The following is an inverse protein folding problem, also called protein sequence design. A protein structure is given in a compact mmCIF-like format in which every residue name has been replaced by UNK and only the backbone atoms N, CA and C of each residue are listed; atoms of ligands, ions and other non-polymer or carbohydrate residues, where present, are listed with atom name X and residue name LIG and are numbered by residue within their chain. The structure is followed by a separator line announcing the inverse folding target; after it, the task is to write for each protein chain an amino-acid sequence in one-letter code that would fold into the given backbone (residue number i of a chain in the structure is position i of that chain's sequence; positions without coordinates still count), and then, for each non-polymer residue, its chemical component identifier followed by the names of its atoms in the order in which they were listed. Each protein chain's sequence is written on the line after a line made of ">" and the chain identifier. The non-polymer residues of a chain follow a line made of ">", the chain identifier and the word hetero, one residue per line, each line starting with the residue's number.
data_IF_757324008920
#
_entry.id   IF_757324008920
#
_cell.length_a   1.000
_cell.length_b   1.000
_cell.length_c   1.000
_cell.angle_alpha   90.00
_cell.angle_beta   90.00
_cell.angle_gamma   90.00
#
_symmetry.space_group_name_H-M   'P 1'
#
loop_
_entity.id
_entity.type
_entity.pdbx_description
1 polymer ?
#
# COMPACT_ATOMS: atom_id res chain seq x y z
N UNK A 1 -27.03 36.52 -26.70
CA UNK A 1 -29.01 36.72 -26.70
C UNK A 1 -29.36 35.13 -25.97
N UNK A 2 -29.92 35.07 -25.41
CA UNK A 2 -31.11 34.75 -25.02
C UNK A 2 -30.59 34.49 -23.07
N UNK A 3 -31.06 35.14 -21.89
CA UNK A 3 -31.17 35.10 -20.72
C UNK A 3 -32.32 34.18 -20.54
N UNK A 4 -32.24 32.96 -19.69
CA UNK A 4 -33.56 32.29 -19.19
C UNK A 4 -33.05 32.58 -17.37
N UNK A 5 -33.81 33.46 -16.50
CA UNK A 5 -34.28 33.68 -15.46
C UNK A 5 -35.39 32.65 -14.95
N UNK A 6 -35.08 31.05 -14.00
CA UNK A 6 -36.01 30.88 -13.59
C UNK A 6 -36.18 31.13 -11.86
N UNK A 7 -37.24 31.66 -11.48
CA UNK A 7 -37.61 31.95 -10.35
C UNK A 7 -37.56 30.71 -9.55
N UNK A 8 -37.13 30.65 -8.28
CA UNK A 8 -36.96 29.72 -7.14
C UNK A 8 -38.76 31.19 -6.21
N UNK A 9 -39.85 29.92 -6.04
CA UNK A 9 -40.63 30.76 -5.18
C UNK A 9 -40.60 29.43 -4.22
N UNK A 10 -40.42 30.20 -3.13
CA UNK A 10 -40.26 30.00 -1.55
C UNK A 10 -41.83 30.13 -0.93
N UNK A 11 -42.25 28.45 -0.41
CA UNK A 11 -43.44 28.61 0.36
C UNK A 11 -43.47 28.44 1.70
N UNK A 12 -43.70 29.92 2.41
CA UNK A 12 -43.53 29.70 3.72
C UNK A 12 -44.88 29.01 4.62
N UNK A 13 -44.74 27.98 5.14
CA UNK A 13 -45.83 27.47 5.71
C UNK A 13 -45.99 28.20 7.37
N UNK A 14 -46.65 28.95 7.84
CA UNK A 14 -47.22 29.29 8.83
C UNK A 14 -47.60 28.48 9.63
N UNK A 15 -47.19 27.51 10.72
CA UNK A 15 -48.24 26.85 11.69
C UNK A 15 -48.62 27.69 12.77
N UNK A 16 -49.53 28.03 13.13
CA UNK A 16 -50.19 29.11 14.48
C UNK A 16 -50.50 27.88 15.39
N UNK A 17 -49.94 28.32 16.28
CA UNK A 17 -50.53 27.02 17.76
C UNK A 17 -51.29 27.58 18.30
N UNK A 18 -52.24 27.84 18.28
CA UNK A 18 -53.29 28.11 19.12
C UNK A 18 -52.85 27.50 20.62
N UNK A 19 -52.83 28.08 21.71
CA UNK A 19 -52.90 27.72 23.00
C UNK A 19 -54.43 28.11 23.57
N UNK A 20 -54.98 26.94 24.12
CA UNK A 20 -55.97 26.86 24.66
C UNK A 20 -56.04 26.90 26.15
N UNK A 21 -56.49 27.97 26.90
CA UNK A 21 -56.51 28.05 28.44
C UNK A 21 -57.53 27.66 28.52
N UNK A 22 -56.92 25.94 29.47
CA UNK A 22 -57.98 25.44 30.30
C UNK A 22 -57.90 26.01 31.96
N UNK A 23 -58.88 26.72 32.64
CA UNK A 23 -58.37 27.06 33.90
C UNK A 23 -58.48 26.42 34.58
N UNK A 24 -58.33 26.64 36.68
CA UNK A 24 -58.51 25.88 37.18
C UNK A 24 -59.49 25.34 37.96
N UNK A 25 -60.06 24.29 37.48
CA UNK A 25 -61.56 24.19 38.81
C UNK A 25 -60.92 23.95 40.06
N UNK A 26 -61.25 24.50 41.14
CA UNK A 26 -60.80 24.20 42.03
C UNK A 26 -62.02 23.04 42.67
N UNK A 27 -61.41 21.62 43.46
CA UNK A 27 -62.40 20.84 43.82
C UNK A 27 -61.32 20.74 45.43
N UNK A 28 -62.45 21.71 46.06
CA UNK A 28 -62.65 21.29 47.45
C UNK A 28 -63.33 20.26 47.60
N UNK A 29 -63.03 19.03 48.48
CA UNK A 29 -63.12 18.39 49.31
C UNK A 29 -62.28 17.62 49.51
N UNK A 30 -61.52 17.50 51.14
CA UNK A 30 -60.59 16.61 51.41
C UNK A 30 -61.33 15.78 52.08
N UNK A 31 -61.43 14.37 51.85
CA UNK A 31 -60.80 12.92 52.81
C UNK A 31 -60.21 12.68 52.64
N UNK A 32 -58.83 12.87 53.71
CA UNK A 32 -57.61 12.31 53.36
C UNK A 32 -57.67 11.11 53.76
N UNK A 33 -58.08 10.14 53.36
CA UNK A 33 -57.63 8.54 53.92
C UNK A 33 -56.07 8.44 53.77
N UNK A 34 -55.90 8.36 55.07
CA UNK A 34 -54.05 8.13 54.85
C UNK A 34 -54.06 6.92 54.99
N UNK A 35 -53.30 6.37 53.94
CA UNK A 35 -52.77 5.10 53.13
C UNK A 35 -51.49 4.76 54.41
N UNK A 36 -51.99 4.21 55.46
CA UNK A 36 -50.58 3.96 56.19
C UNK A 36 -50.03 2.50 55.63
N UNK A 37 -49.53 2.92 54.18
CA UNK A 37 -48.75 1.54 53.26
C UNK A 37 -47.37 1.64 52.60
N UNK A 38 -46.43 1.20 53.28
CA UNK A 38 -45.10 1.47 52.31
C UNK A 38 -45.28 1.09 50.83
N UNK A 39 -44.84 2.22 49.94
CA UNK A 39 -45.00 2.02 49.15
C UNK A 39 -44.14 1.02 48.31
N UNK A 40 -44.79 -0.06 47.33
CA UNK A 40 -44.02 -1.08 46.98
C UNK A 40 -42.66 -0.43 46.52
N UNK A 41 -41.77 -1.39 46.91
CA UNK A 41 -40.18 -0.96 46.25
C UNK A 41 -40.25 -1.67 44.96
N UNK A 42 -40.70 -0.75 44.37
CA UNK A 42 -40.64 -0.65 42.37
C UNK A 42 -38.94 -1.61 42.46
N UNK A 43 -38.45 -3.28 42.95
CA UNK A 43 -37.23 -3.40 42.08
C UNK A 43 -36.54 -3.41 40.92
N UNK A 44 -35.39 -2.18 40.97
CA UNK A 44 -34.98 -1.94 39.52
C UNK A 44 -34.43 -3.33 39.07
N UNK A 45 -34.93 -3.38 37.52
CA UNK A 45 -34.76 -4.27 36.85
C UNK A 45 -33.24 -4.85 37.03
N UNK A 46 -33.12 -6.06 37.04
CA UNK A 46 -31.70 -6.61 37.18
C UNK A 46 -30.88 -5.52 36.15
N UNK A 47 -29.72 -5.15 36.11
CA UNK A 47 -28.57 -4.77 35.17
C UNK A 47 -28.74 -5.51 34.05
N UNK A 48 -28.90 -5.11 32.88
CA UNK A 48 -28.62 -5.57 31.48
C UNK A 48 -27.29 -6.31 31.51
N UNK A 49 -26.64 -7.91 31.11
CA UNK A 49 -25.34 -8.29 31.56
C UNK A 49 -24.88 -7.21 30.45
N UNK A 50 -23.23 -6.63 30.23
CA UNK A 50 -22.71 -6.10 29.25
C UNK A 50 -22.95 -6.55 28.17
N UNK A 51 -23.11 -6.28 27.04
CA UNK A 51 -22.85 -6.51 25.70
C UNK A 51 -21.69 -7.54 25.69
N UNK A 52 -21.77 -8.66 24.39
CA UNK A 52 -20.61 -9.59 24.04
C UNK A 52 -19.21 -8.91 23.64
N UNK A 53 -18.22 -9.08 24.05
CA UNK A 53 -17.08 -7.87 23.49
C UNK A 53 -17.35 -8.25 21.59
N UNK A 54 -17.19 -6.99 21.26
CA UNK A 54 -16.95 -6.78 19.79
C UNK A 54 -16.20 -8.09 19.67
N UNK A 55 -16.39 -8.59 18.85
CA UNK A 55 -15.33 -9.76 17.82
C UNK A 55 -13.43 -8.85 17.43
N UNK A 56 -13.16 -9.19 18.59
CA UNK A 56 -11.46 -8.82 17.97
C UNK A 56 -10.86 -8.67 16.16
N UNK A 57 -11.23 -7.84 15.64
CA UNK A 57 -10.89 -7.95 13.88
C UNK A 57 -9.75 -9.39 14.20
N UNK A 58 -9.95 -10.01 13.13
CA UNK A 58 -9.69 -11.29 12.99
C UNK A 58 -8.05 -10.69 12.30
N UNK A 59 -6.95 -10.62 12.55
CA UNK A 59 -5.32 -9.68 12.04
C UNK A 59 -5.55 -11.00 10.61
N UNK A 60 -5.42 -9.55 9.98
CA UNK A 60 -5.78 -9.36 8.09
C UNK A 60 -4.19 -10.34 7.76
N UNK A 61 -4.32 -10.94 6.60
CA UNK A 61 -3.30 -11.81 6.43
C UNK A 61 -2.21 -11.19 5.92
N UNK A 62 -1.23 -11.72 6.19
CA UNK A 62 0.16 -10.13 6.00
C UNK A 62 -0.07 -10.14 4.06
N UNK A 63 0.02 -8.94 3.62
CA UNK A 63 0.28 -8.56 2.44
C UNK A 63 1.63 -9.10 1.77
N UNK A 64 0.94 -9.61 0.59
CA UNK A 64 2.07 -10.07 -0.05
C UNK A 64 2.96 -9.26 -0.56
N UNK A 65 2.45 -8.04 -1.19
CA UNK A 65 2.92 -6.95 -2.03
C UNK A 65 2.84 -6.13 -0.95
N UNK A 66 4.09 -5.08 -0.37
CA UNK A 66 4.08 -3.68 0.25
C UNK A 66 4.65 -2.75 -0.74
N UNK A 67 4.16 -1.33 -0.87
CA UNK A 67 4.81 0.12 -1.07
C UNK A 67 5.77 0.33 0.16
N UNK A 68 6.87 0.22 0.05
CA UNK A 68 7.69 1.41 0.64
C UNK A 68 8.40 2.47 -0.12
N UNK A 69 8.87 3.62 0.10
CA UNK A 69 9.21 4.88 0.20
C UNK A 69 9.79 4.81 -1.30
N UNK A 70 10.63 3.78 -1.40
CA UNK A 70 11.23 3.65 -2.77
C UNK A 70 11.48 2.51 -3.43
N UNK A 71 11.06 1.43 -2.77
CA UNK A 71 10.74 0.01 -3.47
C UNK A 71 9.28 -0.53 -3.44
N UNK A 72 9.07 -1.77 -4.08
CA UNK A 72 8.22 -2.69 -3.79
C UNK A 72 8.60 -3.73 -2.92
N UNK A 73 8.28 -4.14 -2.02
CA UNK A 73 8.75 -4.81 -0.95
C UNK A 73 7.78 -6.73 -1.29
N UNK A 74 8.28 -7.61 -1.78
CA UNK A 74 7.24 -8.75 -2.22
C UNK A 74 7.96 -9.58 -0.86
N UNK A 75 6.64 -9.98 -0.09
CA UNK A 75 7.22 -11.40 0.75
C UNK A 75 7.33 -12.80 0.33
N UNK A 76 6.73 -12.82 -1.02
CA UNK A 76 6.54 -13.94 -1.88
C UNK A 76 8.07 -13.91 -3.07
N UNK A 77 8.55 -15.17 -3.67
CA UNK A 77 9.32 -15.08 -4.67
C UNK A 77 8.74 -15.42 -5.90
N UNK A 78 8.85 -14.43 -6.76
CA UNK A 78 8.78 -14.90 -8.21
C UNK A 78 9.73 -16.16 -8.44
N UNK A 79 8.73 -17.61 -9.01
CA UNK A 79 9.57 -18.75 -9.31
C UNK A 79 9.84 -18.55 -10.82
N UNK A 80 10.80 -19.09 -10.98
CA UNK A 80 11.23 -19.49 -12.21
C UNK A 80 11.97 -20.77 -12.33
N UNK A 81 11.52 -21.18 -13.94
CA UNK A 81 12.22 -22.38 -14.67
C UNK A 81 13.78 -23.03 -13.62
N UNK A 82 14.67 -23.91 -14.02
CA UNK A 82 16.12 -24.18 -13.46
C UNK A 82 16.84 -23.98 -14.46
N UNK A 83 17.59 -22.83 -14.33
CA UNK A 83 18.23 -21.95 -15.36
C UNK A 83 17.80 -21.55 -16.54
N UNK A 84 16.65 -20.67 -16.39
CA UNK A 84 15.92 -20.57 -16.98
C UNK A 84 14.92 -18.77 -16.67
N UNK A 85 14.82 -18.09 -17.49
CA UNK A 85 13.88 -16.94 -16.96
C UNK A 85 12.62 -16.94 -17.43
N UNK A 86 12.42 -18.56 -17.82
CA UNK A 86 10.63 -18.75 -17.70
C UNK A 86 10.09 -18.45 -16.47
N UNK A 87 8.76 -18.02 -16.32
CA UNK A 87 8.23 -17.50 -15.13
C UNK A 87 7.30 -18.50 -15.26
N UNK A 88 7.22 -19.40 -13.78
CA UNK A 88 6.49 -20.28 -13.24
C UNK A 88 4.92 -19.67 -13.71
N UNK A 89 3.69 -20.81 -13.55
CA UNK A 89 2.66 -20.71 -13.67
C UNK A 89 2.22 -20.14 -12.22
N UNK A 90 2.38 -20.73 -11.27
CA UNK A 90 2.76 -20.28 -9.85
C UNK A 90 2.47 -18.98 -9.13
N UNK A 91 3.90 -17.91 -10.28
CA UNK A 91 3.89 -16.47 -10.07
C UNK A 91 3.13 -15.78 -10.29
N UNK A 92 1.89 -16.08 -11.31
CA UNK A 92 1.22 -15.31 -12.49
C UNK A 92 0.33 -14.77 -10.96
N UNK A 93 -0.56 -14.83 -10.04
CA UNK A 93 -1.33 -14.62 -8.86
C UNK A 93 -0.62 -13.73 -8.30
N UNK A 94 1.02 -13.90 -7.88
CA UNK A 94 1.59 -12.74 -7.19
C UNK A 94 1.88 -11.15 -8.46
N UNK A 95 2.11 -11.62 -10.01
CA UNK A 95 2.16 -10.92 -10.69
C UNK A 95 1.42 -9.81 -11.10
N UNK A 96 -0.40 -10.55 -11.06
CA UNK A 96 -1.23 -9.83 -11.03
C UNK A 96 -1.74 -8.75 -9.55
N UNK A 97 -1.12 -9.41 -8.48
CA UNK A 97 -1.28 -8.55 -7.12
C UNK A 97 -0.17 -7.13 -7.48
N UNK A 98 1.24 -7.62 -7.84
CA UNK A 98 1.93 -6.41 -8.20
C UNK A 98 1.67 -5.23 -9.34
N UNK A 99 1.26 -5.65 -10.38
CA UNK A 99 0.28 -5.01 -11.71
C UNK A 99 -0.65 -4.32 -10.63
N UNK A 100 -1.75 -5.08 -9.67
CA UNK A 100 -3.28 -4.19 -8.91
C UNK A 100 -2.26 -2.85 -8.18
N UNK A 101 -1.27 -3.71 -7.41
CA UNK A 101 -0.57 -2.76 -6.34
C UNK A 101 0.03 -0.90 -6.93
N UNK A 102 0.72 -1.49 -8.14
CA UNK A 102 1.11 -0.42 -9.09
C UNK A 102 -0.02 0.43 -9.74
N UNK A 103 -0.69 0.00 -9.97
CA UNK A 103 -2.07 0.56 -11.14
C UNK A 103 -3.04 1.71 -9.76
N UNK A 104 -3.10 0.84 -8.37
CA UNK A 104 -3.30 1.79 -7.22
C UNK A 104 -2.42 2.97 -6.81
N UNK A 105 -1.28 2.82 -7.02
CA UNK A 105 -0.37 3.59 -6.49
C UNK A 105 0.04 4.77 -8.15
N UNK A 106 -0.40 5.84 -8.45
CA UNK A 106 -0.82 6.31 -9.61
C UNK A 106 0.50 7.03 -9.40
N UNK A 107 1.16 7.56 -8.13
CA UNK A 107 2.69 8.49 -8.32
C UNK A 107 4.06 7.79 -8.36
N UNK A 108 3.59 6.19 -8.55
CA UNK A 108 4.87 5.77 -9.16
C UNK A 108 4.99 5.63 -10.77
N UNK A 109 5.66 6.89 -11.15
CA UNK A 109 5.79 6.72 -12.72
C UNK A 109 6.95 5.91 -13.63
N UNK A 110 8.23 5.50 -12.76
CA UNK A 110 9.00 4.59 -12.28
C UNK A 110 9.67 3.47 -11.90
N UNK A 111 9.75 2.23 -12.77
CA UNK A 111 10.22 1.32 -11.52
C UNK A 111 11.66 0.49 -12.43
N UNK A 112 12.63 0.18 -11.53
CA UNK A 112 13.78 -0.75 -11.92
C UNK A 112 13.37 -2.21 -11.50
N UNK A 113 13.78 -2.81 -12.52
CA UNK A 113 13.47 -3.97 -12.04
C UNK A 113 15.10 -4.58 -12.00
N UNK A 114 15.61 -5.15 -10.73
CA UNK A 114 16.90 -5.86 -10.86
C UNK A 114 17.05 -7.10 -10.52
N UNK A 115 17.77 -8.10 -11.07
CA UNK A 115 17.71 -9.59 -11.16
C UNK A 115 19.81 -9.75 -11.31
N UNK A 116 18.80 -10.63 -9.99
CA UNK A 116 20.33 -11.36 -8.96
C UNK A 116 19.98 -12.60 -8.87
N UNK A 117 21.32 -13.01 -8.93
CA UNK A 117 21.37 -14.69 -8.98
C UNK A 117 22.32 -15.01 -7.60
N UNK A 118 22.89 -16.15 -7.18
CA UNK A 118 23.48 -17.11 -6.34
C UNK A 118 25.35 -16.79 -7.03
N UNK A 119 26.20 -17.26 -6.05
CA UNK A 119 27.55 -17.11 -7.00
C UNK A 119 27.74 -18.76 -7.68
N UNK A 120 27.02 -19.25 -8.12
CA UNK A 120 27.14 -20.37 -8.31
C UNK A 120 26.89 -20.58 -10.13
N UNK A 121 27.53 -20.92 -10.89
CA UNK A 121 28.03 -20.91 -11.97
C UNK A 121 29.46 -20.20 -12.55
N UNK A 122 28.82 -19.11 -13.70
CA UNK A 122 30.11 -18.64 -14.30
C UNK A 122 29.61 -16.82 -14.33
N UNK A 123 30.15 -15.89 -13.37
CA UNK A 123 29.76 -14.75 -13.83
C UNK A 123 28.77 -14.06 -14.73
N UNK A 124 29.69 -14.54 -16.20
CA UNK A 124 28.78 -14.00 -17.33
C UNK A 124 27.49 -14.81 -17.37
N UNK A 125 27.64 -16.00 -17.43
CA UNK A 125 26.28 -16.72 -17.30
C UNK A 125 25.32 -15.89 -16.16
N UNK A 126 25.41 -15.98 -14.94
CA UNK A 126 24.82 -15.18 -13.79
C UNK A 126 24.23 -13.87 -14.23
N UNK A 127 25.32 -12.93 -15.08
CA UNK A 127 25.00 -11.81 -15.24
C UNK A 127 23.80 -11.81 -16.66
N UNK A 128 23.84 -12.31 -17.24
CA UNK A 128 22.56 -12.72 -18.55
C UNK A 128 21.75 -13.69 -18.07
N UNK A 129 21.61 -14.44 -17.42
CA UNK A 129 20.28 -14.99 -16.71
C UNK A 129 19.53 -14.13 -15.49
N UNK A 130 20.23 -13.01 -14.78
CA UNK A 130 19.64 -12.04 -14.13
C UNK A 130 19.18 -11.46 -15.48
N UNK A 131 19.75 -10.40 -15.90
CA UNK A 131 19.11 -9.69 -17.04
C UNK A 131 17.91 -10.41 -17.85
N UNK A 132 17.82 -11.34 -18.03
CA UNK A 132 16.74 -12.04 -18.82
C UNK A 132 15.24 -12.56 -17.86
N UNK A 133 15.75 -12.61 -16.74
CA UNK A 133 14.93 -13.03 -15.51
C UNK A 133 14.01 -11.58 -14.95
N UNK A 134 14.92 -10.25 -14.47
CA UNK A 134 14.40 -9.03 -15.20
C UNK A 134 13.29 -8.52 -15.77
N UNK A 135 13.89 -8.64 -17.17
CA UNK A 135 13.32 -8.44 -18.42
C UNK A 135 11.83 -9.48 -18.36
N UNK A 136 12.04 -10.55 -18.09
CA UNK A 136 10.53 -11.90 -18.12
C UNK A 136 9.50 -11.08 -17.73
N UNK A 137 9.84 -10.45 -16.25
CA UNK A 137 9.31 -9.88 -15.25
C UNK A 137 8.49 -8.96 -15.74
N UNK A 138 9.36 -7.53 -16.48
CA UNK A 138 8.59 -6.79 -17.03
C UNK A 138 8.07 -6.65 -17.90
N UNK A 139 8.38 -7.67 -18.97
CA UNK A 139 7.34 -8.09 -20.54
C UNK A 139 5.68 -9.06 -19.83
N UNK A 140 6.26 -9.37 -18.62
CA UNK A 140 4.30 -9.98 -18.24
C UNK A 140 4.18 -8.77 -17.24
N UNK A 141 4.18 -8.17 -16.83
CA UNK A 141 3.80 -6.99 -16.43
C UNK A 141 2.82 -5.86 -17.77
N UNK A 142 3.97 -5.68 -18.82
CA UNK A 142 3.40 -5.16 -19.63
C UNK A 142 2.51 -5.81 -20.31
N UNK A 143 2.66 -7.19 -20.65
CA UNK A 143 1.46 -7.78 -21.34
C UNK A 143 0.25 -8.17 -20.88
N UNK A 144 0.10 -8.70 -19.65
CA UNK A 144 -0.63 -9.07 -18.75
C UNK A 144 -1.36 -8.13 -17.60
N UNK A 145 -0.21 -7.49 -17.12
CA UNK A 145 -0.85 -6.15 -16.17
C UNK A 145 -1.37 -5.21 -16.62
N UNK A 146 -1.01 -4.78 -18.00
CA UNK A 146 -1.52 -3.84 -19.08
C UNK A 146 -1.04 -2.46 -18.29
N UNK A 147 0.69 -2.35 -18.17
CA UNK A 147 1.27 -1.46 -17.28
C UNK A 147 2.08 -0.93 -18.81
N UNK A 148 2.17 0.53 -18.90
CA UNK A 148 3.22 1.30 -19.85
C UNK A 148 4.44 0.57 -19.93
N UNK A 149 5.14 0.50 -20.99
CA UNK A 149 6.33 0.08 -20.93
C UNK A 149 7.50 1.14 -20.72
N UNK A 150 6.98 2.35 -20.91
CA UNK A 150 7.75 3.57 -20.23
C UNK A 150 8.44 4.06 -18.62
N UNK A 151 7.05 2.58 -18.13
CA UNK A 151 7.12 2.72 -16.34
C UNK A 151 8.47 2.22 -15.62
N UNK A 152 9.10 0.90 -17.10
CA UNK A 152 10.36 -0.22 -17.19
C UNK A 152 11.63 0.28 -17.21
N UNK A 153 12.52 -0.16 -16.79
CA UNK A 153 13.74 -0.78 -16.78
C UNK A 153 13.91 -1.88 -16.44
N UNK A 154 14.91 -2.53 -17.13
CA UNK A 154 15.02 -3.94 -17.00
C UNK A 154 16.63 -4.23 -16.27
N UNK A 155 17.53 -4.73 -15.17
CA UNK A 155 18.61 -4.99 -15.36
C UNK A 155 19.25 -6.03 -14.75
N UNK A 156 20.06 -6.71 -15.20
CA UNK A 156 20.71 -8.05 -14.50
C UNK A 156 21.78 -7.03 -13.42
N UNK A 157 22.03 -8.01 -12.25
CA UNK A 157 23.30 -7.57 -11.55
C UNK A 157 24.36 -8.88 -11.50
N UNK A 158 23.64 -9.89 -12.00
CA UNK A 158 24.07 -11.23 -11.30
C UNK A 158 24.62 -11.72 -10.02
N UNK A 159 25.70 -12.23 -9.79
CA UNK A 159 26.17 -12.14 -8.41
C UNK A 159 26.37 -11.15 -7.60
N UNK A 160 26.39 -10.09 -8.14
CA UNK A 160 27.07 -8.40 -7.70
C UNK A 160 26.85 -8.31 -6.45
N UNK A 161 25.52 -8.24 -6.29
CA UNK A 161 24.88 -7.98 -5.01
C UNK A 161 24.01 -9.04 -4.40
N UNK A 162 25.24 -9.45 -3.66
CA UNK A 162 24.76 -10.18 -2.50
C UNK A 162 24.02 -10.19 -1.24
N UNK A 163 23.28 -10.79 -0.53
CA UNK A 163 22.34 -9.90 0.43
C UNK A 163 22.08 -11.07 1.45
N UNK A 164 22.66 -12.51 1.24
CA UNK A 164 22.95 -13.79 2.01
C UNK A 164 23.70 -14.10 2.56
N UNK A 165 24.45 -14.99 3.21
CA UNK A 165 25.34 -16.17 3.30
C UNK A 165 25.54 -16.74 1.90
N UNK A 166 26.10 -17.28 0.82
CA UNK A 166 26.26 -18.13 0.28
C UNK A 166 26.74 -19.77 0.58
N UNK A 167 27.34 -20.00 1.86
CA UNK A 167 27.72 -21.45 2.14
C UNK A 167 26.01 -21.84 2.57
N UNK A 168 24.91 -21.83 2.74
CA UNK A 168 23.82 -22.28 3.13
C UNK A 168 22.94 -22.30 1.68
N UNK A 169 22.07 -23.35 1.62
CA UNK A 169 21.19 -23.24 0.62
C UNK A 169 19.98 -22.13 0.72
N UNK A 170 19.76 -21.84 2.09
CA UNK A 170 19.03 -20.65 2.11
C UNK A 170 19.19 -19.41 1.47
N UNK A 171 20.81 -19.25 1.97
CA UNK A 171 21.48 -18.21 1.57
C UNK A 171 21.52 -17.80 -0.06
N UNK A 172 21.63 -18.70 -0.85
CA UNK A 172 22.10 -18.78 -2.21
C UNK A 172 20.33 -18.75 -2.37
N UNK A 173 19.35 -19.26 -1.91
CA UNK A 173 17.91 -18.47 -2.58
C UNK A 173 17.66 -17.44 -2.00
N UNK A 174 18.11 -17.03 -1.19
CA UNK A 174 17.68 -15.40 -1.09
C UNK A 174 18.04 -14.55 -1.66
N UNK A 175 19.20 -14.85 -2.67
CA UNK A 175 20.24 -14.21 -3.58
C UNK A 175 19.73 -14.26 -4.61
N UNK A 176 18.87 -15.32 -4.93
CA UNK A 176 18.31 -15.30 -6.38
C UNK A 176 16.90 -14.93 -6.30
N UNK A 177 16.91 -13.34 -6.25
CA UNK A 177 15.66 -12.62 -6.51
C UNK A 177 15.50 -11.86 -7.38
N UNK A 178 14.43 -10.69 -7.63
CA UNK A 178 14.21 -10.02 -8.68
C UNK A 178 13.36 -8.43 -7.42
N UNK A 179 14.23 -7.87 -7.89
CA UNK A 179 13.68 -6.67 -6.49
C UNK A 179 12.99 -5.63 -7.68
N UNK A 180 11.90 -4.69 -6.72
CA UNK A 180 11.43 -3.81 -7.59
C UNK A 180 11.60 -2.28 -7.13
N UNK A 181 12.60 -1.28 -7.73
CA UNK A 181 13.39 0.09 -7.20
C UNK A 181 12.52 0.36 -7.84
N UNK A 182 11.35 2.08 -6.90
CA UNK A 182 10.91 3.13 -7.42
C UNK A 182 11.97 4.09 -7.57
N UNK A 183 12.35 4.11 -9.25
CA UNK A 183 12.93 5.12 -9.23
C UNK A 183 12.51 6.24 -10.15
N UNK A 184 11.28 6.75 -10.08
CA UNK A 184 10.80 8.03 -10.51
C UNK A 184 9.28 7.56 -9.94
N UNK A 185 8.57 8.83 -9.02
CA UNK A 185 7.75 8.85 -8.48
C UNK A 185 7.16 10.58 -7.91
N UNK A 186 5.82 11.09 -8.62
CA UNK A 186 5.25 12.21 -7.85
C UNK A 186 4.96 12.41 -6.27
N UNK A 187 5.72 13.08 -5.94
CA UNK A 187 6.00 13.67 -4.51
C UNK A 187 5.14 14.61 -4.03
N UNK A 188 4.20 15.04 -3.54
CA UNK A 188 3.42 16.02 -3.27
C UNK A 188 4.30 16.27 -1.87
N UNK A 189 4.91 17.47 -1.69
CA UNK A 189 5.42 17.87 -0.32
C UNK A 189 4.28 19.26 -0.08
N UNK A 190 3.55 19.16 1.08
CA UNK A 190 3.18 19.51 1.70
C UNK A 190 3.39 20.65 3.14
N UNK A 191 4.24 21.87 2.92
CA UNK A 191 4.21 22.60 3.78
C UNK A 191 3.42 23.10 4.79
N UNK A 192 3.31 22.68 6.23
CA UNK A 192 1.81 22.98 6.95
C UNK A 192 2.56 23.60 7.95
N UNK A 193 2.18 24.70 8.03
CA UNK A 193 2.32 25.44 9.51
C UNK A 193 0.92 24.98 10.32
N UNK A 194 1.31 24.95 12.01
CA UNK A 194 0.76 24.28 12.99
C UNK A 194 0.65 25.70 13.91
N UNK A 195 -0.46 26.26 13.61
CA UNK A 195 -0.85 27.60 14.90
C UNK A 195 -0.62 26.92 16.23
N UNK A 196 0.81 27.36 17.02
CA UNK A 196 0.78 26.99 18.51
C UNK A 196 -0.48 27.32 19.48
N UNK A 197 -1.25 28.27 19.03
CA UNK A 197 -2.19 28.46 20.22
C UNK A 197 -3.31 27.67 19.61
N UNK A 198 -3.59 27.42 18.73
CA UNK A 198 -5.18 27.03 18.16
C UNK A 198 -4.68 25.19 17.78
N UNK A 199 -3.77 24.73 17.51
CA UNK A 199 -3.25 23.54 17.33
C UNK A 199 -3.89 23.61 15.48
N UNK A 200 -4.29 24.46 14.96
CA UNK A 200 -4.99 24.00 13.41
C UNK A 200 -3.91 24.15 11.97
N UNK A 201 -4.06 23.16 11.38
CA UNK A 201 -3.07 23.19 10.43
C UNK A 201 -3.48 23.86 9.44
N UNK A 202 -2.76 24.28 8.35
CA UNK A 202 -2.93 25.51 7.33
C UNK A 202 -1.82 24.98 6.37
N UNK A 203 -2.39 24.29 5.48
CA UNK A 203 -1.16 24.36 4.54
C UNK A 203 -0.39 25.63 3.46
N UNK A 204 0.62 26.13 3.62
CA UNK A 204 0.74 26.79 3.40
C UNK A 204 1.50 26.72 2.00
N UNK A 205 2.06 25.48 1.30
CA UNK A 205 2.54 25.53 0.07
C UNK A 205 2.48 23.99 -0.36
N UNK A 206 2.15 23.84 -1.68
CA UNK A 206 1.55 22.27 -1.89
C UNK A 206 2.51 22.33 -3.28
N UNK A 207 3.78 21.64 -3.12
CA UNK A 207 4.58 21.54 -4.17
C UNK A 207 4.66 19.97 -4.70
N UNK A 208 4.47 19.98 -6.16
CA UNK A 208 4.79 18.66 -6.84
C UNK A 208 6.03 18.45 -6.42
N UNK A 209 7.01 17.53 -6.86
CA UNK A 209 8.28 17.44 -7.08
C UNK A 209 8.15 15.90 -7.57
N UNK A 210 9.03 15.99 -8.65
CA UNK A 210 9.04 14.27 -9.75
C UNK A 210 10.35 14.07 -8.76
N UNK A 211 10.84 13.14 -7.95
CA UNK A 211 11.91 12.53 -7.53
C UNK A 211 12.40 11.05 -8.34
N UNK A 212 13.51 11.42 -8.76
CA UNK A 212 14.10 10.72 -9.20
C UNK A 212 15.25 10.02 -8.52
N UNK A 213 15.19 8.43 -8.23
CA UNK A 213 16.68 7.88 -7.37
C UNK A 213 17.60 7.37 -8.26
N UNK A 214 19.10 8.36 -8.10
CA UNK A 214 19.63 7.89 -8.73
C UNK A 214 20.05 6.20 -8.96
N UNK A 215 19.90 6.09 -10.33
CA UNK A 215 20.28 4.75 -11.21
C UNK A 215 21.78 4.04 -11.08
N UNK A 216 22.32 3.41 -9.97
CA UNK A 216 23.77 2.92 -9.99
C UNK A 216 24.01 2.48 -11.18
N UNK A 217 24.42 3.57 -12.02
CA UNK A 217 24.88 3.39 -13.43
C UNK A 217 26.96 3.11 -13.41
N UNK A 218 27.26 1.99 -12.18
CA UNK A 218 28.83 1.53 -12.16
C UNK A 218 29.05 0.52 -13.68
N UNK A 219 29.27 1.07 -14.51
CA UNK A 219 29.84 0.04 -15.68
C UNK A 219 30.46 -1.11 -15.30
N UNK A 220 29.91 -2.22 -15.33
CA UNK A 220 30.62 -3.72 -15.00
C UNK A 220 31.56 -3.80 -15.98
N UNK A 221 32.75 -3.04 -15.16
CA UNK A 221 34.27 -3.15 -16.03
C UNK A 221 34.29 -5.07 -16.52
N UNK A 222 34.04 -5.49 -17.23
CA UNK A 222 33.88 -6.69 -17.99
C UNK A 222 35.98 -7.00 -17.60
N UNK A 223 36.40 -7.64 -16.05
CA UNK A 223 37.48 -7.85 -15.93
C UNK A 223 37.98 -9.34 -17.21
N UNK A 224 38.76 -9.03 -18.22
CA UNK A 224 39.13 -10.65 -19.07
C UNK A 224 40.18 -10.86 -18.16
N UNK A 225 39.39 -11.64 -17.31
CA UNK A 225 40.74 -12.88 -16.89
C UNK A 225 41.46 -13.43 -18.17
N UNK A 226 42.39 -13.42 -18.83
CA UNK A 226 43.10 -13.81 -19.99
C UNK A 226 43.99 -14.38 -19.01
N UNK A 227 43.88 -15.48 -19.01
CA UNK A 227 44.95 -16.94 -18.55
C UNK A 227 46.13 -16.78 -19.50
N UNK A 228 47.81 -16.15 -18.40
CA UNK A 228 48.36 -16.00 -18.61
C UNK A 228 49.29 -17.59 -19.24
N UNK A 229 49.13 -17.81 -20.28
CA UNK A 229 49.68 -19.43 -20.12
C UNK A 229 51.37 -19.18 -20.37
N UNK A 230 52.07 -19.77 -19.66
CA UNK A 230 53.47 -19.80 -19.48
C UNK A 230 54.25 -21.03 -20.43
N UNK A 231 54.96 -20.57 -21.43
CA UNK A 231 55.59 -21.12 -21.91
C UNK A 231 56.62 -22.01 -21.41
N UNK A 232 56.71 -23.61 -21.22
CA UNK A 232 57.48 -24.46 -20.98
C UNK A 232 58.89 -24.20 -21.56
N UNK A 233 60.02 -23.54 -21.33
CA UNK A 233 60.89 -23.79 -21.92
C UNK A 233 61.71 -25.06 -20.96
N UNK A 234 62.51 -25.80 -22.43
CA UNK A 234 63.36 -26.89 -22.60
C UNK A 234 64.34 -26.82 -21.71
#
# INVERSE_FOLDING_TARGET
>A
MHLSRSLLTSVTVFAAFQVMACGPTLFEDATALQVVGDPPRLSAPPPTPPPPPEPTPEPEPPKRVVVEDNRIVINEKIQFDLDKATIKPESDSLLQEIAKVVKENAHIKKIAFEGHTSSEGSDRHNLKLSDQRAKAVMDWLIKNGGLAKEMFTAKGFGETKLIADETTAEGKEKNRRVEFNIIGQDVTQKKVEIDPKSGAKKVLEEKHIEETAPVDEKPVTTGDKTGATTPATK
#
